data_IF_864718168615
#
_entry.id   IF_864718168615
#
_cell.length_a   1.000
_cell.length_b   1.000
_cell.length_c   1.000
_cell.angle_alpha   90.00
_cell.angle_beta   90.00
_cell.angle_gamma   90.00
#
_symmetry.space_group_name_H-M   'P 1'
#
loop_
_entity.id
_entity.type
_entity.pdbx_description
1 polymer ?
#
# COMPACT_ATOMS: atom_id res chain seq x y z
N UNK A 1 -8.01 -16.81 -33.03
CA UNK A 1 -7.95 -17.77 -31.51
C UNK A 1 -7.63 -16.42 -30.62
N UNK A 2 -8.89 -16.30 -29.29
CA UNK A 2 -8.29 -15.37 -29.00
C UNK A 2 -7.70 -15.61 -27.69
N UNK A 3 -5.92 -15.12 -27.19
CA UNK A 3 -5.60 -15.71 -26.32
C UNK A 3 -6.12 -16.05 -25.06
N UNK A 4 -6.81 -17.32 -24.67
CA UNK A 4 -7.08 -17.39 -23.59
C UNK A 4 -6.43 -17.78 -22.62
N UNK A 5 -5.15 -17.85 -22.70
CA UNK A 5 -3.96 -16.89 -21.62
C UNK A 5 -3.00 -15.86 -21.42
N UNK A 6 -3.05 -15.09 -22.11
CA UNK A 6 -2.94 -13.79 -21.83
C UNK A 6 -3.82 -12.89 -21.04
N UNK A 7 -3.10 -12.47 -19.52
CA UNK A 7 -3.65 -12.05 -18.66
C UNK A 7 -4.55 -10.81 -19.01
N UNK A 8 -5.73 -10.17 -18.78
CA UNK A 8 -5.82 -8.91 -19.41
C UNK A 8 -4.83 -7.60 -18.43
N UNK A 9 -4.77 -6.80 -19.66
CA UNK A 9 -3.60 -5.52 -19.15
C UNK A 9 -3.84 -4.84 -17.98
N UNK A 10 -5.45 -4.66 -17.49
CA UNK A 10 -5.26 -4.27 -16.43
C UNK A 10 -5.20 -4.63 -15.07
N UNK A 11 -5.18 -6.14 -15.29
CA UNK A 11 -4.82 -7.47 -14.08
C UNK A 11 -3.71 -7.19 -14.09
N UNK A 12 -2.66 -7.12 -14.73
CA UNK A 12 -1.42 -6.99 -14.92
C UNK A 12 -0.74 -5.78 -13.93
N UNK A 13 -1.12 -4.62 -14.69
CA UNK A 13 -1.49 -3.29 -14.41
C UNK A 13 -1.39 -3.20 -13.01
N UNK A 14 -2.72 -3.94 -11.93
CA UNK A 14 -3.00 -3.66 -10.78
C UNK A 14 -2.12 -4.91 -10.01
N UNK A 15 -1.43 -5.66 -10.17
CA UNK A 15 -0.41 -6.38 -9.30
C UNK A 15 0.85 -5.54 -9.25
N UNK A 16 1.29 -4.71 -10.30
CA UNK A 16 2.49 -4.51 -10.58
C UNK A 16 2.08 -2.81 -9.70
N UNK A 17 1.14 -2.30 -9.87
CA UNK A 17 0.91 -1.02 -8.87
C UNK A 17 0.69 -1.17 -7.68
N UNK A 18 0.16 -2.63 -6.91
CA UNK A 18 -0.10 -2.63 -5.80
C UNK A 18 1.41 -3.26 -5.72
N UNK A 19 1.95 -3.84 -5.39
CA UNK A 19 3.30 -4.70 -5.38
C UNK A 19 4.61 -3.55 -5.39
N UNK A 20 4.46 -2.96 -6.52
CA UNK A 20 5.75 -2.16 -6.77
C UNK A 20 5.71 -0.26 -6.43
N UNK A 21 4.66 0.03 -6.80
CA UNK A 21 3.91 1.36 -6.97
C UNK A 21 3.63 2.03 -5.39
N UNK A 22 2.65 1.05 -5.12
CA UNK A 22 1.81 1.68 -4.19
C UNK A 22 2.34 2.33 -2.79
N UNK A 23 2.70 0.48 -2.22
CA UNK A 23 3.28 0.55 -0.47
C UNK A 23 4.73 1.91 -0.64
N UNK A 24 5.78 1.71 -2.15
CA UNK A 24 6.46 2.27 -1.76
C UNK A 24 6.43 3.64 -1.89
N UNK A 25 5.36 4.54 -2.39
CA UNK A 25 5.10 5.78 -2.47
C UNK A 25 4.32 6.24 -1.17
N UNK A 26 3.21 5.36 -0.78
CA UNK A 26 2.67 5.66 0.51
C UNK A 26 4.05 5.93 1.92
N UNK A 27 5.16 4.61 2.03
CA UNK A 27 6.25 4.86 2.46
C UNK A 27 6.90 6.19 2.21
N UNK A 28 7.23 6.48 1.22
CA UNK A 28 7.93 7.57 1.13
C UNK A 28 6.79 8.99 1.13
N UNK A 29 5.48 9.29 1.19
CA UNK A 29 4.75 10.10 1.57
C UNK A 29 4.64 10.28 3.02
N UNK A 30 4.66 8.86 3.61
CA UNK A 30 4.51 9.27 5.55
C UNK A 30 6.12 9.67 5.71
N UNK A 31 7.15 9.31 5.18
CA UNK A 31 7.94 10.36 5.81
C UNK A 31 8.24 11.52 5.49
N UNK A 32 8.14 12.14 4.10
CA UNK A 32 7.73 13.59 3.86
C UNK A 32 6.77 13.87 5.00
N UNK A 33 5.46 13.33 5.38
CA UNK A 33 4.79 13.78 6.24
C UNK A 33 5.46 14.10 7.68
N UNK A 34 6.25 13.31 8.03
CA UNK A 34 6.82 13.37 9.44
C UNK A 34 8.12 13.96 9.40
N UNK A 35 8.29 14.13 8.15
CA UNK A 35 9.73 15.04 8.02
C UNK A 35 9.16 16.46 8.07
N UNK A 36 8.09 16.80 7.29
CA UNK A 36 7.65 18.23 7.05
C UNK A 36 6.63 18.58 8.53
N UNK A 37 6.12 17.50 9.39
CA UNK A 37 5.09 18.24 10.43
C UNK A 37 5.77 17.68 11.43
N UNK A 38 6.27 18.41 12.30
CA UNK A 38 6.55 18.20 14.22
C UNK A 38 5.45 18.47 14.94
N UNK A 39 4.58 17.50 14.53
CA UNK A 39 2.89 17.54 15.60
C UNK A 39 2.92 16.42 16.26
N UNK A 40 1.67 16.71 17.15
CA UNK A 40 1.00 15.43 17.89
C UNK A 40 0.90 14.55 17.02
N UNK A 41 0.26 14.86 15.76
CA UNK A 41 -0.31 13.32 15.14
C UNK A 41 0.81 12.80 14.13
N UNK A 42 1.93 12.93 14.54
CA UNK A 42 3.29 12.72 13.89
C UNK A 42 3.70 10.55 13.94
N UNK A 43 2.88 10.33 14.96
CA UNK A 43 2.44 9.01 15.55
C UNK A 43 1.78 8.06 14.36
N UNK A 44 0.24 8.61 14.19
CA UNK A 44 -0.69 8.09 12.78
C UNK A 44 0.48 7.97 11.48
N UNK A 45 1.18 9.29 11.29
CA UNK A 45 1.94 8.89 10.04
C UNK A 45 2.87 7.83 10.15
N UNK A 46 3.41 7.68 11.24
CA UNK A 46 4.09 7.01 11.70
C UNK A 46 3.71 5.21 11.94
N UNK A 47 2.79 5.17 12.38
CA UNK A 47 1.97 4.18 12.15
C UNK A 47 2.00 3.50 10.90
N UNK A 48 1.45 4.07 10.04
CA UNK A 48 1.24 4.16 8.70
C UNK A 48 2.93 3.73 8.11
N UNK A 49 3.74 4.73 8.38
CA UNK A 49 5.18 3.85 7.58
C UNK A 49 5.26 2.69 8.24
N UNK A 50 5.55 2.23 9.78
CA UNK A 50 5.51 1.49 10.02
C UNK A 50 5.00 0.03 9.32
N UNK A 51 3.63 -0.06 9.51
CA UNK A 51 2.85 -1.05 8.85
C UNK A 51 3.35 -0.74 7.18
N UNK A 52 3.75 0.20 6.48
CA UNK A 52 4.27 -0.20 5.32
C UNK A 52 5.63 -0.79 5.16
N UNK A 53 6.41 -0.43 5.88
CA UNK A 53 7.72 -0.96 6.07
C UNK A 53 7.49 -2.93 6.29
N UNK A 54 6.62 -3.35 7.68
CA UNK A 54 6.33 -4.17 7.66
C UNK A 54 5.93 -5.13 6.26
N UNK A 55 4.81 -4.43 5.39
CA UNK A 55 4.36 -5.00 4.12
C UNK A 55 5.54 -5.05 3.11
N UNK A 56 6.44 -4.26 2.93
CA UNK A 56 7.72 -4.04 2.09
C UNK A 56 8.71 -5.37 2.81
N UNK A 57 8.93 -5.40 3.99
CA UNK A 57 9.58 -6.50 4.43
C UNK A 57 8.93 -8.01 4.03
N UNK A 58 7.61 -8.35 4.50
CA UNK A 58 7.23 -9.37 3.79
C UNK A 58 6.97 -9.86 2.16
N UNK A 59 7.01 -8.68 1.56
CA UNK A 59 7.07 -9.13 -0.22
C UNK A 59 8.32 -8.94 -0.47
N UNK A 60 9.43 -8.11 -0.06
CA UNK A 60 10.94 -8.07 -0.40
C UNK A 60 11.98 -8.88 0.46
N UNK A 61 12.05 -8.70 2.09
CA UNK A 61 13.01 -9.34 2.70
C UNK A 61 13.05 -10.37 3.14
N UNK A 62 11.65 -11.21 3.18
CA UNK A 62 12.03 -12.79 3.37
C UNK A 62 12.89 -13.09 2.22
N UNK A 63 12.25 -13.01 1.01
CA UNK A 63 13.07 -13.34 -0.14
C UNK A 63 14.66 -13.01 0.37
N UNK A 64 15.14 -12.17 0.18
CA UNK A 64 16.26 -11.15 0.50
C UNK A 64 17.10 -11.75 1.81
N UNK A 65 16.57 -12.39 2.68
CA UNK A 65 17.37 -13.05 3.87
C UNK A 65 17.09 -14.94 3.98
N UNK A 66 16.79 -15.10 2.42
CA UNK A 66 16.68 -16.73 2.48
C UNK A 66 16.04 -17.20 3.32
N UNK A 67 14.76 -16.37 3.68
CA UNK A 67 14.12 -16.99 4.79
C UNK A 67 12.78 -17.70 3.78
N UNK A 68 12.24 -18.94 3.26
CA UNK A 68 11.49 -19.76 2.60
C UNK A 68 10.66 -20.54 3.06
N UNK A 69 10.91 -21.10 4.25
CA UNK A 69 9.50 -21.55 5.20
C UNK A 69 9.65 -20.75 6.78
N UNK A 70 8.73 -21.59 7.16
CA UNK A 70 8.72 -21.56 8.64
C UNK A 70 7.27 -20.08 9.22
N UNK A 71 6.71 -20.37 10.31
CA UNK A 71 5.35 -19.90 10.90
C UNK A 71 5.73 -17.97 10.67
N UNK A 72 6.77 -17.66 10.79
CA UNK A 72 6.86 -16.08 10.70
C UNK A 72 6.53 -15.56 9.34
N UNK A 73 7.02 -16.82 8.37
CA UNK A 73 6.58 -16.50 6.41
C UNK A 73 5.40 -16.60 6.41
N UNK A 74 4.47 -17.90 7.30
CA UNK A 74 3.11 -17.83 6.58
C UNK A 74 2.44 -17.04 7.21
N UNK A 75 2.42 -16.45 8.37
CA UNK A 75 1.45 -15.10 8.59
C UNK A 75 2.44 -14.05 8.05
N UNK A 76 3.18 -13.80 7.81
CA UNK A 76 3.21 -12.72 6.66
C UNK A 76 2.99 -12.78 5.56
N UNK A 77 3.10 -13.75 4.66
CA UNK A 77 1.85 -14.23 3.52
C UNK A 77 0.48 -13.96 3.97
N UNK A 78 0.07 -14.70 4.95
CA UNK A 78 -1.31 -14.64 4.85
C UNK A 78 -1.77 -12.99 5.40
N UNK A 79 -1.13 -12.42 6.06
CA UNK A 79 -1.43 -11.12 6.34
C UNK A 79 -0.86 -10.20 4.91
N UNK A 80 -0.38 -9.98 3.98
CA UNK A 80 -0.09 -9.51 2.72
C UNK A 80 -1.28 -10.10 1.71
N UNK A 81 -1.33 -11.44 2.14
CA UNK A 81 -2.63 -11.86 0.62
C UNK A 81 -4.07 -11.62 1.15
N UNK A 82 -4.09 -11.18 2.39
CA UNK A 82 -5.54 -11.13 2.67
C UNK A 82 -6.01 -9.52 1.82
N UNK A 83 -7.55 -10.43 1.42
CA UNK A 83 -7.89 -9.54 0.40
C UNK A 83 -7.10 -9.41 -1.02
N UNK A 84 -6.34 -10.28 -1.66
CA UNK A 84 -5.84 -10.44 -2.70
C UNK A 84 -4.84 -9.49 -2.03
N UNK A 85 -4.11 -9.33 -1.16
CA UNK A 85 -3.80 -7.67 -0.70
C UNK A 85 -3.85 -6.30 -0.82
N UNK A 86 -4.97 -6.25 -1.13
CA UNK A 86 -5.74 -5.10 -1.34
C UNK A 86 -6.14 -4.64 0.06
N UNK A 87 -6.58 -5.02 1.23
CA UNK A 87 -7.36 -4.90 2.66
C UNK A 87 -5.90 -4.46 3.02
N UNK A 88 -4.85 -5.21 3.16
CA UNK A 88 -3.18 -4.47 3.86
C UNK A 88 -2.86 -3.47 3.27
N UNK A 89 -2.53 -3.10 2.02
CA UNK A 89 -2.88 -1.48 1.76
C UNK A 89 -3.79 -0.47 2.09
N UNK A 90 -5.14 -0.83 2.23
CA UNK A 90 -6.06 -0.17 2.63
C UNK A 90 -5.62 0.25 4.30
N UNK A 91 -5.53 -0.99 5.37
CA UNK A 91 -5.16 -0.83 6.34
C UNK A 91 -4.01 0.18 6.84
N UNK A 92 -2.90 -0.15 5.97
CA UNK A 92 -1.85 1.03 5.85
C UNK A 92 -2.06 2.29 5.70
N UNK A 93 -2.96 3.03 4.69
CA UNK A 93 -3.08 3.95 4.23
C UNK A 93 -4.52 4.62 5.58
N UNK A 94 -5.00 3.88 6.25
CA UNK A 94 -6.05 4.54 7.09
C UNK A 94 -5.55 5.43 8.07
N UNK A 95 -4.46 5.21 8.45
CA UNK A 95 -3.91 6.32 9.59
C UNK A 95 -3.24 7.29 9.00
N UNK A 96 -2.80 7.25 7.70
CA UNK A 96 -2.36 8.78 6.86
C UNK A 96 -3.47 9.36 6.14
N UNK A 97 -4.33 8.57 6.13
CA UNK A 97 -5.94 9.00 6.10
C UNK A 97 -6.61 9.91 6.61
N UNK A 98 -6.16 9.41 8.15
CA UNK A 98 -6.90 9.76 9.09
C UNK A 98 -6.17 11.20 9.88
N UNK A 99 -4.69 11.21 9.42
CA UNK A 99 -4.13 13.04 9.87
C UNK A 99 -4.49 13.65 8.75
N UNK A 100 -5.01 13.37 7.43
CA UNK A 100 -5.73 13.97 6.53
C UNK A 100 -6.68 15.04 7.68
N UNK A 101 -7.79 14.28 7.85
CA UNK A 101 -9.28 15.11 8.62
C UNK A 101 -8.26 16.28 9.60
N UNK A 102 -7.41 16.52 10.35
CA UNK A 102 -7.13 17.36 11.16
C UNK A 102 -5.67 18.24 11.22
N UNK A 103 -5.61 18.50 9.35
CA UNK A 103 -4.47 19.34 9.30
C UNK A 103 -4.86 20.22 8.35
N UNK A 104 -4.09 21.68 8.98
CA UNK A 104 -4.36 23.04 8.26
C UNK A 104 -3.85 23.20 7.02
N UNK A 105 -4.48 22.81 5.90
CA UNK A 105 -4.30 22.81 4.13
C UNK A 105 -2.63 23.52 3.54
N UNK A 106 -1.24 23.44 4.85
CA UNK A 106 -0.11 23.46 4.51
C UNK A 106 0.04 21.76 4.08
N UNK A 107 0.78 21.62 3.29
CA UNK A 107 0.91 20.20 2.48
C UNK A 107 -0.15 19.13 2.52
N UNK A 108 -1.27 19.63 1.63
CA UNK A 108 -1.96 19.16 1.15
C UNK A 108 -1.92 18.23 -0.63
N UNK A 109 -0.91 18.62 -0.87
CA UNK A 109 -0.94 17.99 -2.30
C UNK A 109 -0.08 16.22 -1.75
N UNK A 110 0.50 16.71 -0.47
CA UNK A 110 0.74 15.08 -0.12
C UNK A 110 -0.45 14.34 0.17
N UNK A 111 -1.91 14.69 0.65
CA UNK A 111 -3.17 13.86 0.88
C UNK A 111 -3.97 14.17 -0.59
N UNK A 112 -3.09 15.15 -1.72
CA UNK A 112 -3.73 14.70 -3.22
C UNK A 112 -3.18 13.36 -3.70
N UNK A 113 -1.90 13.34 -3.63
CA UNK A 113 -1.22 12.25 -3.96
C UNK A 113 -1.37 10.83 -3.70
N UNK A 114 -1.76 10.83 -1.93
CA UNK A 114 -2.40 9.90 -1.16
C UNK A 114 -3.70 9.37 -1.81
N UNK A 115 -4.50 10.26 -1.99
CA UNK A 115 -6.26 10.12 -2.40
C UNK A 115 -6.04 9.85 -3.98
N UNK A 116 -4.97 10.53 -4.65
CA UNK A 116 -5.16 9.60 -5.90
C UNK A 116 -4.62 8.25 -5.78
N UNK A 117 -3.24 7.89 -5.01
CA UNK A 117 -3.00 6.85 -5.32
C UNK A 117 -4.11 5.41 -4.64
N UNK A 118 -5.14 6.05 -3.46
CA UNK A 118 -6.47 5.64 -3.09
C UNK A 118 -7.13 5.29 -4.15
N UNK A 119 -7.48 6.76 -4.78
CA UNK A 119 -8.49 6.19 -5.95
C UNK A 119 -7.92 5.41 -7.46
N UNK A 120 -6.85 5.47 -7.62
CA UNK A 120 -6.14 4.35 -8.65
C UNK A 120 -6.50 3.19 -8.21
N UNK A 121 -6.50 2.40 -6.68
CA UNK A 121 -6.00 1.06 -6.33
C UNK A 121 -7.58 1.30 -6.53
N UNK A 122 -8.57 1.23 -6.25
CA UNK A 122 -9.87 1.49 -5.78
C UNK A 122 -10.67 0.94 -7.35
N UNK A 123 -10.46 2.15 -8.35
CA UNK A 123 -10.82 1.74 -9.46
C UNK A 123 -9.96 0.11 -10.61
N UNK A 124 -8.89 0.48 -10.38
CA UNK A 124 -8.15 -0.71 -10.56
C UNK A 124 -9.33 -2.05 -9.90
N UNK A 125 -9.42 -2.32 -8.58
CA UNK A 125 -9.70 -2.99 -7.91
C UNK A 125 -11.51 -3.69 -7.89
N UNK A 126 -11.94 -2.53 -8.49
CA UNK A 126 -13.61 -2.65 -8.90
C UNK A 126 -13.30 -2.91 -10.56
N UNK A 127 -12.35 -3.25 -11.49
CA UNK A 127 -12.30 -3.44 -12.62
C UNK A 127 -11.85 -4.58 -12.91
N UNK A 128 -11.39 -5.19 -11.84
CA UNK A 128 -10.10 -6.61 -11.81
C UNK A 128 -10.80 -7.94 -11.11
N UNK A 129 -11.10 -7.42 -9.84
CA UNK A 129 -11.95 -8.19 -8.92
C UNK A 129 -13.03 -8.68 -8.89
N UNK A 130 -13.87 -7.72 -9.35
CA UNK A 130 -15.64 -7.06 -9.06
C UNK A 130 -16.07 -7.15 -10.80
N UNK A 131 -15.78 -6.44 -11.22
CA UNK A 131 -16.75 -7.10 -13.25
C UNK A 131 -15.49 -8.08 -13.24
N UNK A 132 -15.04 -8.95 -13.26
CA UNK A 132 -14.20 -9.87 -14.06
C UNK A 132 -14.85 -11.32 -13.08
#
# INVERSE_FOLDING_TARGET
MVNLFQPAPEFVFFIFFKKYIFIQLLCILCLLRIYAHRTRFDWLAMGSFTLGVIILFCHFGFNFFGIYEGILLEYGNWFVRWHNGSATLALASLPLLLTNCYQNNRWSWIDLIHGAMLGVLAMLYWTTVILI
#
